data_IF_813939685188
#
_entry.id   IF_813939685188
#
_cell.length_a   1.000
_cell.length_b   1.000
_cell.length_c   1.000
_cell.angle_alpha   90.00
_cell.angle_beta   90.00
_cell.angle_gamma   90.00
#
_symmetry.space_group_name_H-M   'P 1'
#
loop_
_entity.id
_entity.type
_entity.pdbx_description
1 polymer ?
#
# COMPACT_ATOMS: atom_id res chain seq x y z
N UNK A 1 17.99 -12.57 -0.48
CA UNK A 1 16.96 -12.31 0.13
C UNK A 1 15.67 -12.98 -0.19
N UNK A 2 14.68 -13.40 1.26
CA UNK A 2 13.68 -14.32 1.72
C UNK A 2 12.88 -13.31 1.31
N UNK A 3 11.46 -14.27 1.25
CA UNK A 3 10.65 -13.54 0.46
C UNK A 3 9.63 -14.43 1.83
N UNK A 4 8.64 -13.42 2.63
CA UNK A 4 7.28 -14.07 3.40
C UNK A 4 6.22 -14.44 2.27
N UNK A 5 5.82 -15.64 2.31
CA UNK A 5 4.55 -15.97 0.67
C UNK A 5 3.13 -15.68 1.93
N UNK A 6 2.79 -15.41 2.49
CA UNK A 6 1.99 -15.22 3.79
C UNK A 6 0.88 -13.71 3.37
N UNK A 7 -0.14 -14.25 2.91
CA UNK A 7 -0.48 -13.01 2.68
C UNK A 7 -1.22 -12.31 4.14
N UNK A 8 -1.30 -11.12 4.43
CA UNK A 8 -1.48 -10.60 5.89
C UNK A 8 -3.03 -10.38 5.42
N UNK A 9 -3.83 -10.57 6.86
CA UNK A 9 -5.34 -9.87 7.04
C UNK A 9 -5.90 -8.66 5.93
N UNK A 10 -7.03 -8.71 5.52
CA UNK A 10 -7.16 -7.38 5.03
C UNK A 10 -7.82 -6.69 5.91
N UNK A 11 -8.48 -7.34 6.97
CA UNK A 11 -8.84 -6.75 8.02
C UNK A 11 -7.93 -6.23 9.03
N UNK A 12 -7.98 -4.96 9.29
CA UNK A 12 -6.74 -4.09 10.29
C UNK A 12 -5.34 -3.84 9.30
N UNK A 13 -5.97 -4.20 7.95
CA UNK A 13 -4.60 -3.54 7.24
C UNK A 13 -4.42 -1.64 6.92
N UNK A 14 -3.90 -1.00 7.81
CA UNK A 14 -4.10 0.40 7.27
C UNK A 14 -2.66 1.04 7.20
N UNK A 15 -2.01 0.60 6.24
CA UNK A 15 -0.79 1.36 6.70
C UNK A 15 -0.56 2.49 6.24
N UNK A 16 0.27 3.03 6.77
CA UNK A 16 0.98 4.64 7.25
C UNK A 16 2.00 4.85 5.78
N UNK A 17 1.65 5.61 4.92
CA UNK A 17 2.64 5.68 4.07
C UNK A 17 3.84 7.28 4.74
N UNK A 18 5.04 7.15 4.06
CA UNK A 18 6.03 7.62 4.69
C UNK A 18 5.86 9.13 4.26
N UNK A 19 5.86 10.27 5.51
CA UNK A 19 6.11 11.53 5.44
C UNK A 19 7.34 12.43 5.60
N UNK A 20 7.53 12.64 4.55
CA UNK A 20 9.04 13.41 4.56
C UNK A 20 9.02 14.99 4.38
N UNK A 21 7.91 15.60 5.14
CA UNK A 21 7.33 16.45 5.05
C UNK A 21 7.75 17.27 6.70
N UNK A 22 8.40 18.19 6.75
CA UNK A 22 8.19 18.91 8.43
C UNK A 22 7.17 20.22 7.92
N UNK A 23 6.25 20.16 9.23
CA UNK A 23 5.16 21.07 9.42
C UNK A 23 5.57 21.94 10.93
N UNK A 24 5.65 23.25 10.51
CA UNK A 24 6.15 24.16 11.70
C UNK A 24 4.92 25.05 11.74
N UNK A 25 4.40 24.70 13.10
CA UNK A 25 3.14 25.53 13.56
C UNK A 25 3.68 27.25 13.19
N UNK A 26 2.85 28.13 13.15
CA UNK A 26 2.68 29.61 13.24
C UNK A 26 1.66 30.11 14.15
N UNK A 27 1.83 30.85 14.92
CA UNK A 27 1.47 31.54 16.00
C UNK A 27 -0.08 32.48 14.70
N UNK A 28 -0.96 31.77 14.92
CA UNK A 28 -2.26 32.58 14.33
C UNK A 28 -2.15 32.50 12.68
N UNK A 29 -1.77 31.84 11.70
CA UNK A 29 -1.63 31.04 10.29
C UNK A 29 -1.19 29.99 10.27
N UNK A 30 -1.69 29.53 8.53
CA UNK A 30 -1.56 28.17 7.89
C UNK A 30 0.19 27.64 8.82
N UNK A 31 0.31 26.78 9.11
CA UNK A 31 1.41 25.72 9.04
C UNK A 31 2.15 25.92 7.45
N UNK A 32 3.63 26.42 7.97
CA UNK A 32 4.49 26.02 6.68
C UNK A 32 5.01 24.69 6.89
N UNK A 33 5.25 24.50 5.84
CA UNK A 33 5.48 23.10 5.11
C UNK A 33 6.98 23.09 4.01
N UNK A 34 7.97 21.97 4.72
CA UNK A 34 9.10 22.04 3.53
C UNK A 34 9.30 20.53 3.66
N UNK A 35 9.59 20.29 2.35
CA UNK A 35 10.19 18.75 2.14
C UNK A 35 11.28 18.32 2.50
N UNK A 36 11.82 17.41 3.84
CA UNK A 36 12.98 17.24 4.50
C UNK A 36 13.24 15.78 4.32
N UNK A 37 13.17 15.28 3.71
CA UNK A 37 13.11 13.85 3.40
C UNK A 37 12.21 13.38 2.28
N UNK A 38 13.56 12.63 1.24
CA UNK A 38 13.00 12.04 -0.29
C UNK A 38 12.38 10.49 -0.11
N UNK A 39 11.86 9.72 0.10
CA UNK A 39 11.27 8.28 0.32
C UNK A 39 11.55 7.86 1.36
N UNK A 40 10.55 8.48 2.46
CA UNK A 40 9.87 8.16 4.07
C UNK A 40 9.44 6.66 3.67
N UNK A 41 10.23 6.07 4.76
CA UNK A 41 9.83 4.29 4.81
C UNK A 41 7.59 4.56 4.83
N UNK A 42 7.83 2.94 4.97
CA UNK A 42 6.27 3.17 5.01
C UNK A 42 5.64 2.41 6.44
N UNK A 43 4.69 2.45 7.09
CA UNK A 43 4.69 1.57 8.23
C UNK A 43 3.60 0.80 8.02
N UNK A 44 3.85 -0.36 8.57
CA UNK A 44 2.78 -1.52 8.26
C UNK A 44 2.33 -2.24 9.35
N UNK A 45 1.21 -1.98 9.71
CA UNK A 45 0.82 -3.19 10.77
C UNK A 45 0.26 -4.18 10.25
N UNK A 46 0.79 -5.62 10.60
CA UNK A 46 0.56 -7.04 9.79
C UNK A 46 0.16 -7.84 10.48
N UNK A 47 -0.94 -8.03 10.39
CA UNK A 47 -1.96 -9.34 11.16
C UNK A 47 -1.83 -10.27 10.15
N UNK A 48 -2.21 -11.48 10.95
CA UNK A 48 -2.42 -12.73 9.91
C UNK A 48 -3.26 -13.56 10.85
N UNK A 49 -4.40 -14.58 10.41
CA UNK A 49 -4.85 -15.83 10.87
C UNK A 49 -4.49 -17.17 10.19
N UNK A 50 -3.43 -17.45 10.68
CA UNK A 50 -2.66 -18.76 10.49
C UNK A 50 -3.30 -20.25 10.78
N UNK A 51 -3.34 -21.06 9.97
CA UNK A 51 -3.09 -23.06 10.53
C UNK A 51 -1.88 -23.10 11.17
N UNK A 52 -2.13 -24.47 12.18
CA UNK A 52 -0.59 -24.61 12.58
C UNK A 52 0.82 -24.89 11.65
N UNK A 53 0.58 -24.83 10.65
CA UNK A 53 1.71 -25.57 9.54
C UNK A 53 2.13 -23.83 9.26
N UNK A 54 1.51 -23.10 8.73
CA UNK A 54 1.46 -21.39 8.34
C UNK A 54 2.37 -20.59 9.69
N UNK A 55 1.73 -21.14 10.88
CA UNK A 55 2.40 -20.59 12.02
C UNK A 55 3.88 -20.68 12.28
N UNK A 56 3.68 -22.12 12.11
CA UNK A 56 5.31 -22.76 12.00
C UNK A 56 6.13 -21.95 10.61
N UNK A 57 6.02 -21.96 10.05
CA UNK A 57 6.55 -20.69 8.43
C UNK A 57 6.59 -19.35 9.36
N UNK A 58 5.50 -19.18 9.88
CA UNK A 58 5.91 -17.85 10.23
C UNK A 58 7.18 -17.41 11.31
N UNK A 59 6.75 -18.58 12.83
CA UNK A 59 7.74 -18.58 13.42
C UNK A 59 9.23 -18.83 13.06
N UNK A 60 9.41 -19.66 12.08
CA UNK A 60 10.86 -19.74 11.00
C UNK A 60 11.26 -18.93 10.29
N UNK A 61 10.58 -18.36 10.18
CA UNK A 61 10.91 -17.13 9.13
C UNK A 61 11.63 -15.88 10.37
N UNK A 62 10.40 -15.38 11.13
CA UNK A 62 10.92 -14.68 12.36
C UNK A 62 12.14 -14.87 12.95
N UNK A 63 12.38 -15.99 13.50
CA UNK A 63 13.37 -16.40 14.21
C UNK A 63 14.35 -16.12 13.29
N UNK A 64 14.59 -17.35 12.04
CA UNK A 64 16.03 -16.43 11.31
C UNK A 64 16.02 -15.33 11.07
N UNK A 65 15.20 -14.35 10.52
CA UNK A 65 15.32 -13.18 11.02
C UNK A 65 16.12 -12.40 12.23
N UNK A 66 15.88 -12.72 12.71
CA UNK A 66 16.02 -12.16 14.34
C UNK A 66 18.07 -12.39 14.63
N UNK A 67 17.90 -13.88 14.06
CA UNK A 67 19.90 -14.71 13.78
C UNK A 67 20.22 -13.74 12.68
N UNK A 68 19.93 -13.41 11.36
CA UNK A 68 20.48 -12.54 10.35
C UNK A 68 19.55 -11.28 9.96
N UNK A 69 19.35 -10.47 10.68
CA UNK A 69 18.65 -9.32 10.33
C UNK A 69 18.64 -8.72 9.04
N UNK A 70 18.24 -9.30 8.21
CA UNK A 70 17.75 -8.80 6.59
C UNK A 70 16.62 -8.33 6.38
N UNK A 71 16.65 -7.63 5.01
CA UNK A 71 15.36 -7.01 4.48
C UNK A 71 14.70 -8.28 4.28
N UNK A 72 13.54 -8.27 3.92
CA UNK A 72 12.96 -9.63 3.34
C UNK A 72 11.98 -9.14 2.27
N UNK A 73 11.31 -9.88 1.01
CA UNK A 73 10.49 -9.21 -0.10
C UNK A 73 8.77 -9.58 0.85
N UNK A 74 7.78 -9.28 0.37
CA UNK A 74 6.76 -9.44 0.94
C UNK A 74 5.71 -8.71 -0.30
N UNK A 75 4.70 -9.28 -1.08
CA UNK A 75 4.07 -8.68 -2.05
C UNK A 75 2.46 -8.23 -1.16
N UNK A 76 2.12 -6.39 -1.36
CA UNK A 76 1.30 -6.18 -1.03
C UNK A 76 0.94 -4.78 -1.69
N UNK A 77 0.00 -4.32 -1.06
CA UNK A 77 -0.63 -3.30 -1.76
C UNK A 77 0.20 -1.68 -0.71
N UNK A 78 0.67 -0.54 -1.28
CA UNK A 78 1.16 0.71 -0.50
C UNK A 78 0.66 1.34 -1.30
N UNK A 79 2.06 2.04 -1.77
CA UNK A 79 2.07 3.42 -2.46
C UNK A 79 1.30 3.00 -4.17
N UNK A 80 1.14 2.18 -4.14
CA UNK A 80 0.04 1.61 -5.68
C UNK A 80 -1.21 1.21 -5.36
N UNK A 81 -1.93 1.08 -6.15
CA UNK A 81 -3.39 0.80 -6.03
C UNK A 81 -3.02 -0.65 -6.40
N UNK A 82 -2.20 -1.49 -7.18
CA UNK A 82 -1.82 -2.98 -7.56
C UNK A 82 -0.84 -3.70 -6.43
N UNK A 83 -0.88 -4.91 -6.79
CA UNK A 83 -0.21 -5.86 -5.46
C UNK A 83 1.63 -5.65 -6.16
N UNK A 84 2.23 -5.03 -5.19
CA UNK A 84 3.41 -5.02 -5.56
C UNK A 84 4.55 -6.12 -4.39
N UNK A 85 5.53 -6.42 -5.19
CA UNK A 85 6.98 -6.81 -4.24
C UNK A 85 7.57 -5.85 -3.83
N UNK A 86 7.53 -5.68 -2.50
CA UNK A 86 8.17 -4.34 -1.50
C UNK A 86 9.54 -5.38 -0.67
N UNK A 87 10.28 -4.75 -0.22
CA UNK A 87 11.29 -4.80 0.86
C UNK A 87 10.73 -4.02 1.80
N UNK A 88 10.72 -5.16 2.99
CA UNK A 88 10.38 -4.39 4.57
C UNK A 88 11.30 -5.40 5.42
N UNK A 89 11.55 -4.52 6.85
CA UNK A 89 12.07 -4.90 8.11
C UNK A 89 11.00 -4.58 8.94
N UNK A 90 11.01 -6.55 10.38
CA UNK A 90 10.02 -5.73 11.61
C UNK A 90 10.94 -4.65 12.17
N UNK A 91 9.90 -3.83 13.22
CA UNK A 91 10.57 -3.04 13.72
C UNK A 91 9.86 -3.51 14.92
N UNK A 92 9.34 -4.79 15.28
CA UNK A 92 8.43 -4.81 16.70
C UNK A 92 8.94 -6.35 16.96
N UNK A 93 8.33 -6.80 17.96
CA UNK A 93 7.83 -7.91 18.21
C UNK A 93 7.13 -9.18 18.08
N UNK A 94 7.11 -10.19 17.78
CA UNK A 94 5.65 -10.84 16.90
C UNK A 94 4.88 -11.51 17.57
N UNK A 95 3.80 -10.62 18.31
CA UNK A 95 2.85 -11.11 19.20
C UNK A 95 1.68 -12.18 18.35
N UNK A 96 1.47 -13.01 19.00
CA UNK A 96 0.50 -13.73 18.69
C UNK A 96 -0.51 -14.55 19.81
N UNK A 97 -1.57 -15.27 19.40
CA UNK A 97 -2.95 -15.66 20.32
C UNK A 97 -3.17 -16.53 19.44
N UNK A 98 -3.52 -17.80 20.50
CA UNK A 98 -4.39 -18.92 19.73
C UNK A 98 -5.62 -18.87 20.20
N UNK A 99 -6.58 -19.13 19.01
CA UNK A 99 -8.26 -19.58 19.39
C UNK A 99 -8.76 -20.05 19.05
N UNK A 100 -8.71 -21.65 19.64
CA UNK A 100 -9.26 -22.90 18.57
C UNK A 100 -7.97 -23.38 17.80
N UNK A 101 -8.20 -23.86 16.53
CA UNK A 101 -7.09 -24.47 15.89
C UNK A 101 -7.03 -22.95 15.25
N UNK A 102 -7.11 -21.74 14.90
CA UNK A 102 -6.56 -21.05 14.49
C UNK A 102 -5.40 -20.00 15.33
N UNK A 103 -4.04 -19.34 14.86
CA UNK A 103 -3.30 -18.54 15.60
C UNK A 103 -3.74 -17.36 14.83
N UNK A 104 -3.85 -15.97 15.70
CA UNK A 104 -3.90 -14.90 14.86
C UNK A 104 -2.13 -14.45 15.10
N UNK A 105 -2.00 -14.14 14.26
CA UNK A 105 -0.43 -12.83 14.51
C UNK A 105 -0.51 -11.95 14.35
N UNK A 106 0.61 -10.75 14.95
CA UNK A 106 0.66 -9.58 14.30
C UNK A 106 1.89 -8.70 14.55
N UNK A 107 2.64 -8.06 13.60
CA UNK A 107 3.83 -7.57 13.97
C UNK A 107 3.99 -6.05 13.45
N UNK A 108 4.66 -5.32 13.69
CA UNK A 108 5.03 -3.98 12.94
C UNK A 108 5.71 -3.95 12.08
N UNK A 109 6.13 -3.63 10.75
CA UNK A 109 7.44 -3.20 9.64
C UNK A 109 7.32 -2.34 8.96
N UNK A 110 8.32 -2.01 8.59
CA UNK A 110 8.46 -0.73 7.63
C UNK A 110 8.81 -1.24 6.38
N UNK A 111 8.31 -0.70 5.20
CA UNK A 111 8.41 -0.86 3.58
C UNK A 111 9.08 0.34 3.13
N UNK A 112 10.44 -0.36 2.18
CA UNK A 112 10.93 0.62 1.55
C UNK A 112 10.13 1.53 0.59
N UNK A 113 9.72 2.40 0.33
CA UNK A 113 9.06 2.89 -0.69
C UNK A 113 9.79 2.45 -2.57
N UNK A 114 8.30 2.73 -3.45
CA UNK A 114 9.21 3.03 -4.99
C UNK A 114 9.41 3.90 -4.98
N UNK A 115 10.71 4.29 -5.85
CA UNK A 115 10.37 5.39 -6.60
C UNK A 115 9.48 6.17 -7.33
N UNK A 116 8.75 6.93 -7.01
CA UNK A 116 7.51 7.70 -7.92
C UNK A 116 8.15 8.47 -9.04
N UNK A 117 7.58 8.51 -10.38
CA UNK A 117 7.67 9.72 -11.16
C UNK A 117 6.64 10.60 -10.91
N UNK A 118 6.91 12.02 -10.56
CA UNK A 118 6.22 12.85 -11.13
C UNK A 118 5.40 13.45 -11.84
N UNK A 119 5.68 13.16 -13.08
CA UNK A 119 5.01 13.01 -14.32
C UNK A 119 4.31 12.35 -14.10
N UNK A 120 4.16 11.19 -14.02
CA UNK A 120 2.73 9.96 -13.80
C UNK A 120 1.61 10.74 -12.85
N UNK A 121 2.04 10.84 -11.91
CA UNK A 121 1.60 11.38 -10.82
C UNK A 121 0.82 12.74 -10.93
N UNK A 122 1.52 13.47 -11.82
CA UNK A 122 0.49 14.91 -12.65
C UNK A 122 -0.62 14.47 -13.14
N UNK A 123 0.11 13.52 -13.99
CA UNK A 123 -1.01 13.27 -15.30
C UNK A 123 -2.39 12.57 -14.69
N UNK A 124 -2.19 11.22 -13.84
CA UNK A 124 -3.30 11.14 -12.98
C UNK A 124 -4.30 12.25 -12.93
N UNK A 125 -3.79 13.05 -11.59
CA UNK A 125 -4.02 14.49 -10.93
C UNK A 125 -5.01 15.13 -12.01
N UNK A 126 -4.39 15.27 -13.31
CA UNK A 126 -5.14 16.13 -14.21
C UNK A 126 -5.96 15.72 -14.69
N UNK A 127 -6.34 14.32 -15.79
CA UNK A 127 -6.96 13.17 -15.63
C UNK A 127 -8.34 13.46 -14.61
N UNK A 128 -8.26 13.69 -13.17
CA UNK A 128 -9.67 14.04 -12.85
C UNK A 128 -9.90 14.75 -12.54
N UNK A 129 -8.83 16.03 -12.73
CA UNK A 129 -9.75 17.07 -13.13
C UNK A 129 -10.14 18.28 -14.61
N UNK A 130 -10.21 17.04 -15.44
CA UNK A 130 -10.67 17.75 -16.53
C UNK A 130 -11.92 16.36 -16.60
N UNK A 131 -11.94 15.30 -16.18
CA UNK A 131 -12.76 14.60 -16.18
C UNK A 131 -14.08 15.04 -14.67
N UNK A 132 -14.04 15.92 -13.94
CA UNK A 132 -14.53 16.79 -12.80
C UNK A 132 -15.19 18.20 -13.84
N UNK A 133 -14.49 18.40 -14.82
CA UNK A 133 -15.24 19.62 -15.29
C UNK A 133 -16.27 18.88 -16.62
N UNK A 134 -16.80 18.12 -16.87
CA UNK A 134 -17.66 17.78 -17.55
C UNK A 134 -17.54 17.14 -18.78
N UNK A 135 -16.42 17.75 -19.51
CA UNK A 135 -16.14 17.46 -20.80
C UNK A 135 -15.92 16.14 -21.46
N UNK A 136 -15.34 15.29 -20.13
CA UNK A 136 -15.14 13.33 -20.62
C UNK A 136 -16.26 13.15 -20.37
N UNK A 137 -16.98 13.29 -19.50
CA UNK A 137 -18.97 12.68 -18.83
C UNK A 137 -19.52 13.15 -20.56
N UNK A 138 -19.52 14.03 -21.19
CA UNK A 138 -20.21 14.47 -22.44
C UNK A 138 -19.86 13.57 -23.56
N UNK A 139 -18.41 13.51 -23.43
CA UNK A 139 -17.57 12.61 -24.67
C UNK A 139 -18.16 11.17 -24.05
N UNK A 140 -18.00 10.75 -23.17
CA UNK A 140 -18.45 9.38 -22.87
C UNK A 140 -20.05 8.93 -23.53
N UNK A 141 -20.79 10.32 -22.33
CA UNK A 141 -22.14 10.20 -22.80
C UNK A 141 -22.29 9.88 -24.40
N UNK A 142 -21.69 10.60 -25.51
CA UNK A 142 -21.88 10.54 -26.79
C UNK A 142 -21.37 9.15 -27.37
N UNK A 143 -20.32 8.91 -26.97
CA UNK A 143 -19.64 7.79 -27.07
C UNK A 143 -21.21 6.27 -27.14
N UNK A 144 -21.22 6.51 -26.00
CA UNK A 144 -22.55 4.92 -25.34
C UNK A 144 -23.58 5.57 -26.01
N UNK A 145 -24.32 6.65 -25.90
CA UNK A 145 -25.85 6.77 -26.27
C UNK A 145 -26.04 7.03 -28.36
N UNK A 146 -24.54 7.87 -29.15
CA UNK A 146 -24.71 7.67 -29.85
C UNK A 146 -23.81 7.38 -31.32
N UNK A 147 -22.91 7.11 -30.92
CA UNK A 147 -21.85 5.60 -31.81
C UNK A 147 -21.84 4.42 -31.69
N UNK A 148 -22.45 3.84 -30.42
CA UNK A 148 -22.53 2.47 -30.14
C UNK A 148 -23.93 1.75 -30.77
N UNK A 149 -25.25 2.34 -30.56
CA UNK A 149 -26.13 2.18 -31.04
C UNK A 149 -26.40 1.79 -32.39
N UNK A 150 -26.04 2.46 -33.29
CA UNK A 150 -25.50 3.18 -34.37
C UNK A 150 -24.59 2.23 -35.19
N UNK A 151 -23.37 1.54 -34.47
CA UNK A 151 -22.43 0.61 -34.74
C UNK A 151 -23.32 -0.72 -34.84
N UNK A 152 -24.20 -1.36 -33.74
CA UNK A 152 -24.79 -2.47 -34.12
C UNK A 152 -25.95 -1.92 -34.69
N UNK A 153 -26.88 -0.83 -35.35
CA UNK A 153 -27.98 -1.30 -36.33
C UNK A 153 -27.11 -1.74 -37.83
N UNK A 154 -25.69 -1.19 -38.06
CA UNK A 154 -24.89 -1.88 -39.11
C UNK A 154 -24.27 -3.23 -39.56
N UNK A 155 -24.26 -4.14 -38.48
CA UNK A 155 -24.37 -5.44 -38.16
C UNK A 155 -25.04 -6.28 -38.83
#
# INVERSE_FOLDING_TARGET
MNKLVLPPNESGYNPSLGNGILTQDLAGGMPRQRRTFIGSVHNIPLTWSLSREEMGLMLAFYFENQRNPQPFLMDLILDYTDIREYQLRFVSELQWSKRGNLWQASIQAVAKPFQRNPADDQEVIDFWQIGMTGEIAEQIELLVNHYLPNALENV
#
